data_IF_830041112189
#
_entry.id   IF_830041112189
#
_cell.length_a   1.000
_cell.length_b   1.000
_cell.length_c   1.000
_cell.angle_alpha   90.00
_cell.angle_beta   90.00
_cell.angle_gamma   90.00
#
_symmetry.space_group_name_H-M   'P 1'
#
loop_
_entity.id
_entity.type
_entity.pdbx_description
1 polymer ?
#
# COMPACT_ATOMS: atom_id res chain seq x y z
N UNK A 1 47.38 -27.23 -52.28
CA UNK A 1 47.90 -27.93 -50.66
C UNK A 1 46.55 -27.84 -49.99
N UNK A 2 46.34 -28.42 -49.99
CA UNK A 2 44.98 -29.48 -48.92
C UNK A 2 45.62 -29.27 -47.50
N UNK A 3 44.90 -29.16 -46.98
CA UNK A 3 44.67 -29.05 -45.25
C UNK A 3 43.85 -29.96 -45.31
N UNK A 4 44.40 -31.41 -44.17
CA UNK A 4 43.02 -31.94 -43.78
C UNK A 4 42.37 -32.09 -42.72
N UNK A 5 41.07 -32.24 -43.02
CA UNK A 5 40.07 -32.12 -41.82
C UNK A 5 40.40 -33.08 -40.35
N UNK A 6 40.12 -32.32 -39.31
CA UNK A 6 40.04 -32.86 -38.07
C UNK A 6 38.77 -33.63 -37.73
N UNK A 7 38.65 -35.14 -36.86
CA UNK A 7 36.95 -35.52 -36.76
C UNK A 7 36.60 -34.40 -35.51
N UNK A 8 35.19 -34.70 -35.61
CA UNK A 8 34.29 -34.20 -34.75
C UNK A 8 34.64 -35.02 -33.18
N UNK A 9 34.57 -34.31 -31.99
CA UNK A 9 34.74 -34.98 -30.33
C UNK A 9 33.56 -35.63 -29.96
N UNK A 10 33.20 -36.33 -30.09
CA UNK A 10 31.79 -36.99 -29.57
C UNK A 10 32.01 -37.32 -28.04
N UNK A 11 31.41 -35.79 -27.84
CA UNK A 11 30.85 -35.57 -25.98
C UNK A 11 29.60 -36.32 -25.74
N UNK A 12 30.07 -37.64 -25.35
CA UNK A 12 28.76 -38.44 -24.53
C UNK A 12 28.62 -37.66 -23.15
N UNK A 13 26.93 -36.82 -24.31
CA UNK A 13 25.81 -36.41 -22.90
C UNK A 13 25.50 -38.19 -21.82
N UNK A 14 25.89 -37.75 -20.97
CA UNK A 14 25.20 -38.29 -20.00
C UNK A 14 24.03 -37.73 -19.24
N UNK A 15 22.88 -37.97 -20.27
CA UNK A 15 21.72 -37.73 -19.89
C UNK A 15 21.05 -38.40 -18.78
N UNK A 16 21.36 -37.76 -17.52
CA UNK A 16 19.85 -37.79 -16.59
C UNK A 16 18.97 -37.32 -17.10
N UNK A 17 17.89 -38.69 -17.82
CA UNK A 17 16.49 -38.36 -17.82
C UNK A 17 15.74 -38.51 -16.49
N UNK A 18 14.81 -37.03 -16.47
CA UNK A 18 14.40 -37.15 -15.21
C UNK A 18 13.21 -38.37 -15.44
N UNK A 19 13.48 -39.61 -14.40
CA UNK A 19 12.48 -41.00 -13.84
C UNK A 19 11.41 -40.31 -14.12
N UNK A 20 10.48 -40.74 -14.88
CA UNK A 20 8.78 -40.90 -14.91
C UNK A 20 8.35 -40.14 -13.99
N UNK A 21 7.37 -39.11 -14.02
CA UNK A 21 6.61 -38.31 -13.07
C UNK A 21 5.39 -39.30 -12.94
N UNK A 22 5.25 -40.01 -12.26
CA UNK A 22 3.80 -40.72 -12.24
C UNK A 22 3.04 -39.53 -12.12
N UNK A 23 1.48 -40.23 -13.44
CA UNK A 23 0.96 -39.05 -13.58
C UNK A 23 -0.10 -38.89 -12.01
N UNK A 24 0.05 -37.99 -12.06
CA UNK A 24 -0.70 -37.21 -10.34
C UNK A 24 -2.26 -36.86 -10.84
N UNK A 25 -3.07 -36.52 -9.76
CA UNK A 25 -3.86 -36.37 -9.99
C UNK A 25 -4.55 -34.93 -8.68
N UNK A 26 -4.53 -33.92 -9.50
CA UNK A 26 -4.74 -32.42 -8.76
C UNK A 26 -6.18 -31.76 -8.31
N UNK A 27 -6.63 -32.09 -7.05
CA UNK A 27 -7.98 -31.74 -6.75
C UNK A 27 -8.02 -30.40 -5.91
N UNK A 28 -8.76 -29.60 -5.88
CA UNK A 28 -8.98 -27.92 -5.18
C UNK A 28 -10.10 -28.50 -4.21
N UNK A 29 -9.98 -27.54 -3.52
CA UNK A 29 -11.26 -27.14 -2.01
C UNK A 29 -11.17 -25.86 -1.86
N UNK A 30 -12.11 -25.37 -0.80
CA UNK A 30 -11.89 -23.84 -0.38
C UNK A 30 -11.90 -24.41 0.96
N UNK A 31 -11.16 -23.20 2.01
CA UNK A 31 -11.51 -23.65 3.63
C UNK A 31 -13.01 -23.27 3.66
N UNK A 32 -13.84 -22.32 3.54
CA UNK A 32 -15.41 -22.28 2.85
C UNK A 32 -15.89 -21.98 4.63
N UNK A 33 -16.44 -22.56 4.73
CA UNK A 33 -17.78 -22.58 6.29
C UNK A 33 -17.16 -23.62 7.29
N UNK A 34 -15.77 -24.11 6.79
CA UNK A 34 -15.22 -24.80 8.42
C UNK A 34 -15.12 -24.11 9.18
N UNK A 35 -14.80 -24.40 10.28
CA UNK A 35 -14.48 -23.70 11.44
C UNK A 35 -13.24 -23.87 12.54
N UNK A 36 -12.38 -24.69 11.33
CA UNK A 36 -11.34 -25.22 12.21
C UNK A 36 -10.41 -25.60 10.59
N UNK A 37 -9.30 -26.18 11.03
CA UNK A 37 -8.47 -26.36 9.73
C UNK A 37 -8.78 -27.86 9.67
N UNK A 38 -8.56 -28.80 10.82
CA UNK A 38 -9.22 -29.93 10.51
C UNK A 38 -10.45 -30.34 9.85
N UNK A 39 -11.38 -29.35 10.04
CA UNK A 39 -12.67 -29.82 9.20
C UNK A 39 -12.62 -29.28 8.29
N UNK A 40 -11.95 -28.56 7.93
CA UNK A 40 -11.57 -28.59 6.27
C UNK A 40 -11.31 -29.29 5.49
N UNK A 41 -10.17 -30.11 6.04
CA UNK A 41 -9.56 -30.90 5.68
C UNK A 41 -10.73 -32.64 5.35
N UNK A 42 -11.25 -32.56 6.45
CA UNK A 42 -12.84 -33.64 6.26
C UNK A 42 -13.67 -32.92 5.50
N UNK A 43 -14.16 -31.72 5.09
CA UNK A 43 -14.89 -31.30 4.02
C UNK A 43 -14.77 -31.33 2.77
N UNK A 44 -13.06 -31.77 2.43
CA UNK A 44 -12.36 -31.73 1.18
C UNK A 44 -12.36 -33.46 1.02
N UNK A 45 -13.03 -33.89 1.65
CA UNK A 45 -12.82 -35.89 1.39
C UNK A 45 -11.89 -36.31 2.41
N UNK A 46 -11.22 -35.79 3.22
CA UNK A 46 -9.78 -36.61 3.89
C UNK A 46 -9.81 -37.51 4.66
N UNK A 47 -9.70 -38.64 4.91
CA UNK A 47 -9.67 -39.53 5.95
C UNK A 47 -8.49 -39.21 6.91
N UNK A 48 -8.87 -39.83 8.55
CA UNK A 48 -7.79 -39.45 9.45
C UNK A 48 -6.53 -39.77 9.03
N UNK A 49 -6.30 -40.77 8.27
CA UNK A 49 -5.04 -41.37 7.82
C UNK A 49 -4.21 -40.37 6.89
N UNK A 50 -5.07 -39.42 6.64
CA UNK A 50 -4.59 -38.33 5.28
C UNK A 50 -4.07 -37.03 6.52
N UNK A 51 -5.29 -36.46 7.06
CA UNK A 51 -5.16 -35.26 7.90
C UNK A 51 -4.45 -34.94 8.97
N UNK A 52 -4.58 -36.44 9.43
CA UNK A 52 -3.34 -36.02 10.74
C UNK A 52 -1.97 -36.10 10.79
N UNK A 53 -1.60 -36.98 9.83
CA UNK A 53 0.17 -36.13 9.39
C UNK A 53 0.07 -34.97 8.84
N UNK A 54 -0.85 -34.47 7.74
CA UNK A 54 -0.79 -33.41 7.18
C UNK A 54 -1.09 -32.15 8.28
N UNK A 55 -1.83 -32.18 8.92
CA UNK A 55 -2.11 -31.46 10.71
C UNK A 55 -0.66 -30.94 11.27
N UNK A 56 -0.37 -32.13 11.84
CA UNK A 56 1.28 -32.40 12.24
C UNK A 56 2.58 -31.65 11.48
N UNK A 57 2.46 -32.24 10.27
CA UNK A 57 3.77 -31.59 8.88
C UNK A 57 3.55 -29.88 8.68
N UNK A 58 2.56 -29.15 8.88
CA UNK A 58 2.25 -27.59 9.02
C UNK A 58 2.18 -27.08 10.04
N UNK A 59 1.93 -27.40 10.92
CA UNK A 59 1.57 -26.97 12.30
C UNK A 59 2.62 -26.19 12.86
N UNK A 60 4.35 -26.30 12.66
CA UNK A 60 4.53 -25.04 13.04
C UNK A 60 5.37 -23.77 11.73
N UNK A 61 4.65 -24.24 10.34
CA UNK A 61 4.55 -23.46 9.42
C UNK A 61 2.98 -22.83 9.35
N UNK A 62 2.02 -23.00 9.95
CA UNK A 62 0.55 -22.37 9.25
C UNK A 62 -0.35 -22.46 10.80
N UNK A 63 -0.20 -20.92 11.10
CA UNK A 63 -1.52 -20.47 12.10
C UNK A 63 -2.23 -20.73 11.92
N UNK A 64 -3.17 -21.85 12.67
CA UNK A 64 -4.63 -22.46 11.75
C UNK A 64 -5.53 -21.21 12.41
N UNK A 65 -5.20 -20.34 13.17
CA UNK A 65 -6.42 -19.23 13.87
C UNK A 65 -6.49 -17.95 12.36
N UNK A 66 -5.36 -18.17 11.34
CA UNK A 66 -5.61 -17.00 10.27
C UNK A 66 -5.94 -18.16 8.99
N UNK A 67 -6.78 -18.37 9.26
CA UNK A 67 -7.25 -19.98 8.06
C UNK A 67 -8.86 -18.86 8.03
N UNK A 68 -9.34 -18.56 6.48
CA UNK A 68 -10.13 -17.85 6.03
C UNK A 68 -10.88 -18.88 5.04
N UNK A 69 -12.27 -18.54 4.56
CA UNK A 69 -13.36 -18.76 4.35
C UNK A 69 -12.70 -18.82 3.03
N UNK A 70 -12.18 -17.91 2.08
CA UNK A 70 -11.32 -18.03 0.51
C UNK A 70 -10.24 -18.63 0.60
N UNK A 71 -9.38 -18.95 1.21
CA UNK A 71 -8.42 -20.07 1.28
C UNK A 71 -8.32 -21.08 0.87
N UNK A 72 -7.28 -21.52 -0.20
CA UNK A 72 -7.93 -22.59 -1.38
C UNK A 72 -6.45 -23.97 -0.44
N UNK A 73 -7.32 -25.01 -0.56
CA UNK A 73 -6.76 -26.52 -0.29
C UNK A 73 -6.51 -27.09 -1.69
N UNK A 74 -4.91 -27.40 -1.92
CA UNK A 74 -5.05 -28.20 -3.36
C UNK A 74 -4.28 -29.59 -2.32
N UNK A 75 -4.59 -30.87 -3.35
CA UNK A 75 -4.73 -31.88 -3.21
C UNK A 75 -3.88 -32.77 -3.98
N UNK A 76 -2.74 -33.36 -4.27
CA UNK A 76 -2.31 -33.83 -5.50
C UNK A 76 -2.13 -35.88 -4.82
N UNK A 77 -2.83 -36.53 -5.40
CA UNK A 77 -2.28 -37.82 -5.47
C UNK A 77 -1.93 -39.30 -6.51
N UNK A 78 -1.17 -39.85 -6.00
CA UNK A 78 -0.94 -40.97 -6.94
C UNK A 78 -1.51 -41.78 -8.10
N UNK A 79 -0.75 -42.40 -9.11
CA UNK A 79 -1.55 -43.19 -9.64
C UNK A 79 -2.42 -44.40 -9.02
N UNK A 80 -2.32 -44.58 -7.31
CA UNK A 80 -2.94 -45.80 -6.86
C UNK A 80 -3.39 -44.94 -5.90
N UNK A 81 -4.24 -43.76 -6.11
CA UNK A 81 -4.89 -42.16 -5.25
C UNK A 81 -4.26 -42.08 -3.77
N UNK A 82 -3.17 -42.75 -3.34
CA UNK A 82 -2.60 -42.15 -2.48
C UNK A 82 -2.42 -40.70 -2.23
N UNK A 83 -2.22 -40.06 -1.03
CA UNK A 83 -2.12 -38.88 -1.33
C UNK A 83 -0.72 -38.59 -1.11
N UNK A 84 -0.17 -37.42 -2.07
CA UNK A 84 1.32 -37.11 -2.11
C UNK A 84 1.99 -35.65 -1.42
N UNK A 85 0.83 -34.93 -1.85
CA UNK A 85 1.25 -33.38 -1.65
C UNK A 85 -0.02 -32.90 -1.26
N UNK A 86 -0.09 -32.13 -0.38
CA UNK A 86 -0.50 -30.66 -0.02
C UNK A 86 -0.57 -29.46 -0.23
N UNK A 87 -1.05 -28.51 -0.41
CA UNK A 87 -0.80 -27.27 -0.14
C UNK A 87 -2.20 -26.25 0.26
N UNK A 88 -1.69 -25.50 1.19
CA UNK A 88 -2.57 -24.38 1.58
C UNK A 88 -2.60 -22.97 1.12
N UNK A 89 -3.15 -22.35 0.31
CA UNK A 89 -2.89 -20.99 0.00
C UNK A 89 -3.35 -19.96 0.42
N UNK A 90 -3.07 -19.15 1.66
CA UNK A 90 -3.83 -17.67 2.17
C UNK A 90 -3.83 -16.96 0.99
N UNK A 91 -2.64 -16.24 0.25
CA UNK A 91 -2.63 -15.92 -0.90
C UNK A 91 -1.91 -16.11 -1.51
N UNK A 92 -1.50 -15.56 -3.44
CA UNK A 92 -1.38 -15.94 -4.52
C UNK A 92 0.51 -15.90 -4.42
N UNK A 93 0.75 -15.21 -3.47
CA UNK A 93 2.04 -15.37 -3.23
C UNK A 93 3.01 -16.65 -2.56
N UNK A 94 1.98 -16.68 -1.44
CA UNK A 94 2.78 -17.69 -0.31
C UNK A 94 1.75 -18.54 0.18
N UNK A 95 2.35 -20.02 0.22
CA UNK A 95 1.03 -21.02 0.49
C UNK A 95 2.12 -22.25 1.49
N UNK A 96 1.45 -22.68 2.20
CA UNK A 96 2.06 -23.94 2.84
C UNK A 96 2.05 -24.65 2.42
N UNK A 97 3.44 -25.88 2.21
CA UNK A 97 3.34 -27.31 1.06
C UNK A 97 3.52 -28.43 1.99
N UNK A 98 2.69 -29.25 1.83
CA UNK A 98 3.46 -30.45 2.47
C UNK A 98 3.62 -31.73 2.45
N UNK A 99 4.54 -32.41 1.81
CA UNK A 99 5.07 -33.52 0.78
C UNK A 99 5.24 -35.01 1.70
N UNK A 100 5.09 -35.88 0.84
CA UNK A 100 5.02 -37.23 1.57
C UNK A 100 5.96 -37.38 0.48
N UNK A 101 7.38 -38.53 1.81
CA UNK A 101 8.48 -39.07 1.23
C UNK A 101 7.98 -40.54 1.57
N UNK A 102 9.20 -41.30 0.51
CA UNK A 102 9.13 -42.84 -0.08
C UNK A 102 8.64 -43.66 1.68
N UNK A 103 9.28 -43.16 2.71
CA UNK A 103 9.09 -43.90 3.90
C UNK A 103 7.88 -43.39 4.50
N UNK A 104 6.70 -42.72 3.93
CA UNK A 104 5.60 -42.22 4.17
C UNK A 104 5.75 -41.06 5.40
N UNK A 105 6.90 -40.75 5.50
CA UNK A 105 6.65 -39.11 6.68
C UNK A 105 6.07 -38.33 5.85
N UNK A 106 5.93 -37.09 6.38
CA UNK A 106 5.28 -35.71 5.71
C UNK A 106 5.93 -34.93 6.65
N UNK A 107 6.45 -33.93 5.63
CA UNK A 107 7.23 -32.52 6.21
C UNK A 107 6.70 -31.31 5.36
N UNK A 108 6.25 -30.29 6.00
CA UNK A 108 5.80 -29.41 5.73
C UNK A 108 6.68 -27.90 5.78
N UNK A 109 6.70 -27.50 4.83
CA UNK A 109 7.47 -25.95 4.68
C UNK A 109 6.51 -24.55 4.17
N UNK A 110 6.89 -23.35 4.26
CA UNK A 110 6.30 -22.58 3.82
C UNK A 110 7.05 -22.02 2.21
N UNK A 111 6.62 -21.83 0.84
CA UNK A 111 6.77 -21.78 -0.14
C UNK A 111 6.33 -20.45 -0.33
N UNK A 112 7.05 -19.79 -1.25
CA UNK A 112 6.85 -18.77 -1.59
C UNK A 112 7.20 -18.68 -3.22
N UNK A 113 6.13 -18.06 -4.64
CA UNK A 113 6.40 -18.00 -5.77
C UNK A 113 6.95 -17.11 -6.54
N UNK A 114 7.82 -17.24 -7.74
CA UNK A 114 8.20 -16.13 -7.75
C UNK A 114 7.18 -14.75 -8.58
N UNK A 115 7.65 -14.06 -8.32
CA UNK A 115 6.70 -12.65 -8.63
C UNK A 115 7.53 -11.94 -9.87
N UNK A 116 7.75 -12.23 -10.83
CA UNK A 116 7.62 -11.51 -12.26
C UNK A 116 6.86 -10.19 -12.21
N UNK A 117 8.61 -9.05 -12.52
CA UNK A 117 8.22 -7.93 -12.75
C UNK A 117 8.00 -7.05 -14.26
N UNK A 118 6.91 -7.14 -15.09
CA UNK A 118 6.87 -6.14 -16.23
C UNK A 118 6.56 -4.68 -16.01
N UNK A 119 7.49 -3.79 -16.45
CA UNK A 119 7.44 -2.39 -16.17
C UNK A 119 6.58 -1.84 -17.89
N UNK A 120 5.97 -0.94 -17.02
CA UNK A 120 5.47 0.19 -18.36
C UNK A 120 5.34 1.32 -18.09
N UNK A 121 5.81 1.99 -19.28
CA UNK A 121 5.95 3.79 -18.93
C UNK A 121 5.41 4.05 -20.51
N UNK A 122 4.07 4.12 -19.94
CA UNK A 122 3.14 4.57 -20.89
C UNK A 122 2.24 6.32 -20.79
N UNK A 123 1.70 6.83 -21.63
CA UNK A 123 0.92 8.11 -20.99
C UNK A 123 0.03 7.89 -22.64
N UNK A 124 -0.94 9.06 -21.90
CA UNK A 124 -2.13 9.31 -22.92
C UNK A 124 -2.40 10.30 -22.54
N UNK A 125 -3.64 11.08 -23.48
CA UNK A 125 -5.00 12.13 -22.97
C UNK A 125 -6.21 12.18 -22.58
N UNK A 126 -6.18 13.01 -21.57
CA UNK A 126 -7.76 12.94 -20.93
C UNK A 126 -8.85 13.34 -21.87
N UNK A 127 -9.93 12.00 -22.48
CA UNK A 127 -10.91 12.53 -22.66
C UNK A 127 -12.11 13.15 -22.20
N UNK A 128 -12.32 11.62 -21.28
CA UNK A 128 -13.71 12.06 -20.35
C UNK A 128 -13.67 12.39 -18.76
N UNK A 129 -12.50 11.59 -18.23
CA UNK A 129 -11.79 11.39 -16.83
C UNK A 129 -10.60 10.57 -16.78
N UNK A 130 -9.64 10.91 -15.89
CA UNK A 130 -8.78 9.79 -15.02
C UNK A 130 -8.76 8.20 -15.44
N UNK A 131 -9.71 7.95 -14.94
CA UNK A 131 -9.97 6.77 -14.60
C UNK A 131 -10.27 5.44 -16.23
N UNK A 132 -10.73 6.45 -17.39
CA UNK A 132 -10.96 6.62 -18.75
C UNK A 132 -9.73 6.74 -19.07
N UNK A 133 -8.93 7.70 -19.21
CA UNK A 133 -7.40 7.96 -19.65
C UNK A 133 -6.67 6.95 -19.52
N UNK A 134 -6.42 6.21 -18.34
CA UNK A 134 -5.33 5.03 -17.20
C UNK A 134 -6.11 3.74 -18.01
N UNK A 135 -6.99 3.41 -18.04
CA UNK A 135 -8.05 2.41 -19.07
C UNK A 135 -7.26 1.99 -19.95
N UNK A 136 -7.08 2.98 -20.79
CA UNK A 136 -6.93 3.69 -22.47
C UNK A 136 -5.44 3.23 -22.85
N UNK A 137 -5.30 3.54 -21.96
CA UNK A 137 -3.28 3.06 -22.05
C UNK A 137 -2.87 2.04 -21.00
N UNK A 138 -3.51 0.67 -21.37
CA UNK A 138 -3.80 -0.19 -20.72
C UNK A 138 -3.32 -0.66 -18.75
N UNK A 139 -3.70 0.57 -18.38
CA UNK A 139 -3.59 0.53 -16.85
C UNK A 139 -5.02 0.54 -16.18
N UNK A 140 -5.40 -0.39 -14.90
CA UNK A 140 -6.62 -0.02 -14.05
C UNK A 140 -6.61 0.68 -14.12
N UNK A 141 -8.04 1.21 -13.85
CA UNK A 141 -8.42 2.62 -13.73
C UNK A 141 -8.21 2.22 -11.69
N UNK A 142 -8.40 1.79 -11.44
CA UNK A 142 -7.83 1.62 -9.47
C UNK A 142 -6.42 2.86 -9.31
N UNK A 143 -5.64 2.69 -10.68
CA UNK A 143 -4.19 3.62 -10.42
C UNK A 143 -5.05 5.05 -10.35
N UNK A 144 -6.19 5.55 -10.20
CA UNK A 144 -6.44 6.78 -10.23
C UNK A 144 -6.36 7.19 -8.52
N UNK A 145 -6.55 6.27 -7.67
CA UNK A 145 -6.02 6.38 -6.12
C UNK A 145 -5.23 6.73 -5.94
N UNK A 146 -4.08 6.63 -6.87
CA UNK A 146 -2.45 6.68 -6.21
C UNK A 146 -2.64 8.18 -7.02
N UNK A 147 -3.02 8.86 -7.78
CA UNK A 147 -3.02 10.33 -8.55
C UNK A 147 -4.00 11.21 -7.74
N UNK A 148 -5.06 10.83 -7.32
CA UNK A 148 -5.70 11.36 -6.24
C UNK A 148 -4.96 12.12 -4.87
N UNK A 149 -4.70 10.80 -4.43
CA UNK A 149 -3.74 10.50 -3.06
C UNK A 149 -2.23 11.82 -3.40
N UNK A 150 -1.66 11.37 -4.25
CA UNK A 150 -0.11 11.99 -4.17
C UNK A 150 -0.26 13.51 -4.64
N UNK A 151 -1.60 14.24 -5.46
CA UNK A 151 -1.78 15.77 -5.87
C UNK A 151 -2.67 15.99 -5.46
N UNK A 152 -2.83 15.07 -4.08
CA UNK A 152 -4.37 16.16 -3.15
C UNK A 152 -3.72 17.56 -3.08
N UNK A 153 -4.79 18.52 -3.27
CA UNK A 153 -4.62 19.84 -2.89
C UNK A 153 -4.35 20.55 -3.61
N UNK A 154 -3.62 19.91 -4.46
CA UNK A 154 -3.32 20.42 -6.13
C UNK A 154 -3.69 20.51 -7.03
N UNK A 155 -4.92 19.13 -7.27
CA UNK A 155 -5.68 18.79 -8.18
C UNK A 155 -6.74 18.41 -7.63
N UNK A 156 -8.22 18.82 -7.99
CA UNK A 156 -9.53 17.86 -7.52
C UNK A 156 -9.52 17.49 -8.73
N UNK A 157 -9.17 15.76 -9.27
CA UNK A 157 -9.53 14.81 -10.44
C UNK A 157 -11.01 14.79 -10.74
N UNK A 158 -11.94 14.96 -9.63
CA UNK A 158 -13.25 14.56 -9.94
C UNK A 158 -14.17 15.66 -10.49
N UNK A 159 -13.49 17.03 -11.00
CA UNK A 159 -14.17 18.53 -11.02
C UNK A 159 -13.35 18.79 -11.65
N UNK A 160 -11.77 18.59 -11.93
CA UNK A 160 -10.47 19.74 -12.24
C UNK A 160 -10.50 18.64 -13.59
N UNK A 161 -9.86 17.25 -13.91
CA UNK A 161 -9.41 16.75 -14.87
C UNK A 161 -10.47 17.72 -16.43
N UNK A 162 -9.81 17.45 -17.64
CA UNK A 162 -10.03 18.52 -18.58
C UNK A 162 -10.09 17.46 -20.08
N UNK A 163 -10.91 17.65 -20.87
CA UNK A 163 -10.04 16.87 -22.03
C UNK A 163 -9.09 17.65 -22.61
N UNK A 164 -8.24 17.23 -23.12
CA UNK A 164 -6.39 17.72 -23.65
C UNK A 164 -5.39 17.23 -22.59
N UNK A 165 -5.65 17.24 -21.17
CA UNK A 165 -4.83 17.25 -20.14
C UNK A 165 -4.06 15.85 -20.60
N UNK A 166 -3.11 15.33 -20.33
CA UNK A 166 -1.89 14.83 -20.24
C UNK A 166 -1.28 13.79 -18.63
N UNK A 167 -1.33 12.80 -19.04
CA UNK A 167 -0.85 11.74 -18.30
C UNK A 167 0.27 10.90 -18.15
N UNK A 168 1.23 10.40 -17.48
CA UNK A 168 2.12 9.35 -18.02
C UNK A 168 2.22 8.70 -16.72
N UNK A 169 2.46 7.52 -16.53
CA UNK A 169 3.19 6.75 -15.51
C UNK A 169 4.06 5.86 -16.14
N UNK A 170 4.96 5.74 -14.91
CA UNK A 170 6.34 4.52 -14.79
C UNK A 170 5.62 3.71 -13.83
N UNK A 171 5.18 2.16 -13.89
CA UNK A 171 4.71 1.44 -13.05
C UNK A 171 5.24 -0.02 -13.34
N UNK A 172 5.30 -0.84 -12.34
CA UNK A 172 5.57 -2.38 -12.24
C UNK A 172 4.68 -3.21 -12.36
N UNK A 173 4.33 -4.08 -13.46
CA UNK A 173 2.66 -4.86 -12.94
C UNK A 173 3.56 -6.50 -12.79
N UNK A 174 3.34 -6.75 -11.45
CA UNK A 174 3.51 -7.89 -10.82
C UNK A 174 2.43 -9.30 -11.61
N UNK A 175 3.60 -10.30 -11.80
CA UNK A 175 2.63 -11.58 -12.36
C UNK A 175 3.43 -12.92 -11.15
N UNK A 176 2.71 -13.58 -11.57
CA UNK A 176 2.82 -14.85 -10.92
C UNK A 176 2.32 -16.18 -12.04
N UNK A 177 3.23 -16.82 -12.60
CA UNK A 177 3.60 -17.89 -13.59
C UNK A 177 2.52 -17.26 -14.69
N UNK A 178 2.90 -16.01 -15.07
CA UNK A 178 2.48 -15.28 -16.26
C UNK A 178 0.79 -15.02 -16.30
N UNK A 179 0.06 -14.91 -14.78
CA UNK A 179 -0.76 -14.31 -14.91
C UNK A 179 -0.81 -12.78 -13.93
N UNK A 180 -1.69 -11.74 -14.20
CA UNK A 180 -1.73 -10.46 -13.94
C UNK A 180 -2.20 -10.82 -12.24
N UNK A 181 -0.74 -10.33 -11.15
CA UNK A 181 -1.13 -10.27 -10.20
C UNK A 181 -1.87 -8.53 -9.46
N UNK A 182 -1.27 -7.58 -9.61
CA UNK A 182 -1.75 -6.42 -9.34
C UNK A 182 -0.06 -5.57 -9.80
N UNK A 183 -0.72 -4.20 -9.97
CA UNK A 183 0.18 -3.13 -10.34
C UNK A 183 1.42 -2.80 -8.61
N UNK A 184 2.28 -3.19 -8.86
CA UNK A 184 3.12 -1.95 -7.49
C UNK A 184 3.04 -0.88 -7.43
N UNK A 185 3.27 -0.27 -6.49
CA UNK A 185 3.21 1.25 -6.45
C UNK A 185 4.08 1.82 -7.59
N UNK A 186 3.47 2.83 -8.36
CA UNK A 186 3.98 3.32 -9.57
C UNK A 186 5.38 4.02 -9.17
N UNK A 187 6.58 4.15 -10.00
CA UNK A 187 7.75 4.73 -9.98
C UNK A 187 7.47 6.38 -10.09
N UNK A 188 7.14 6.42 -11.03
CA UNK A 188 6.69 7.89 -11.36
C UNK A 188 5.50 8.00 -11.91
N UNK A 189 4.72 9.05 -11.51
CA UNK A 189 3.72 9.78 -12.30
C UNK A 189 3.69 11.37 -12.66
N UNK A 190 3.12 11.38 -13.52
CA UNK A 190 3.08 13.12 -14.09
C UNK A 190 2.10 13.11 -15.05
N UNK A 191 1.12 14.34 -14.19
CA UNK A 191 -0.37 15.01 -15.46
C UNK A 191 0.26 16.72 -15.68
N UNK A 192 -0.17 16.81 -16.41
CA UNK A 192 -0.18 18.25 -17.35
C UNK A 192 -1.84 18.48 -17.74
N UNK A 193 -1.62 19.42 -16.96
CA UNK A 193 -2.97 20.48 -17.61
C UNK A 193 -3.08 22.28 -17.75
N UNK A 194 -3.34 22.54 -18.20
CA UNK A 194 -3.61 23.81 -18.50
C UNK A 194 -4.11 24.82 -16.85
N UNK A 195 -4.76 24.05 -16.21
CA UNK A 195 -4.87 24.81 -14.54
C UNK A 195 -3.91 24.11 -13.44
N UNK A 196 -3.09 23.52 -13.99
CA UNK A 196 -3.09 22.76 -13.04
C UNK A 196 -1.21 22.90 -13.11
N UNK A 197 -0.62 23.06 -14.00
CA UNK A 197 0.77 22.77 -14.87
C UNK A 197 0.87 21.59 -15.23
N UNK A 198 2.30 21.39 -14.70
CA UNK A 198 2.68 19.83 -14.81
C UNK A 198 2.83 19.44 -13.30
N UNK A 199 2.54 18.21 -12.88
CA UNK A 199 2.50 17.93 -12.00
C UNK A 199 3.31 16.58 -11.62
N UNK A 200 4.34 15.87 -11.55
CA UNK A 200 5.48 15.02 -11.45
C UNK A 200 5.51 14.70 -9.91
N UNK A 201 5.38 13.42 -9.40
CA UNK A 201 5.80 12.89 -8.65
C UNK A 201 6.51 11.69 -8.54
N UNK A 202 7.41 11.12 -7.59
CA UNK A 202 8.60 10.21 -7.70
C UNK A 202 8.06 9.42 -6.32
N UNK A 203 7.72 7.92 -6.39
CA UNK A 203 8.34 7.19 -5.65
C UNK A 203 9.16 6.68 -4.95
N UNK A 204 10.08 7.03 -3.80
CA UNK A 204 11.62 6.81 -3.11
C UNK A 204 11.19 6.31 -2.13
N UNK A 205 11.71 5.04 -2.11
CA UNK A 205 12.31 4.23 -0.82
C UNK A 205 13.33 4.99 0.05
N UNK A 206 13.54 4.99 1.40
CA UNK A 206 14.82 5.82 1.56
C UNK A 206 15.79 4.59 2.80
N UNK A 207 16.32 4.89 3.12
CA UNK A 207 17.35 3.61 3.36
C UNK A 207 16.89 2.87 4.89
N UNK A 208 15.52 3.70 4.96
CA UNK A 208 15.01 2.93 6.35
C UNK A 208 13.84 2.02 5.81
N UNK A 209 13.73 1.66 4.51
CA UNK A 209 12.79 1.30 3.60
C UNK A 209 11.31 0.92 3.94
N UNK A 210 11.67 2.62 3.96
CA UNK A 210 9.90 3.53 4.23
C UNK A 210 10.14 4.39 3.01
N UNK A 211 8.84 4.06 2.11
CA UNK A 211 8.91 5.02 0.37
C UNK A 211 8.02 6.04 0.69
N UNK A 212 7.99 6.96 -0.57
CA UNK A 212 6.85 8.41 0.15
C UNK A 212 6.87 8.56 -1.38
N UNK A 213 6.58 9.71 -1.74
CA UNK A 213 6.52 10.42 -2.82
C UNK A 213 7.13 11.78 -2.55
N UNK A 214 7.82 12.17 -3.73
CA UNK A 214 8.32 13.46 -3.63
C UNK A 214 8.19 14.25 -4.46
N UNK A 215 8.63 15.55 -5.62
CA UNK A 215 8.90 16.45 -6.05
C UNK A 215 10.16 15.93 -6.37
N UNK A 216 10.85 16.84 -7.72
CA UNK A 216 11.84 16.86 -8.14
C UNK A 216 12.95 17.49 -7.23
N UNK A 217 12.35 18.18 -6.74
CA UNK A 217 13.21 19.14 -5.38
C UNK A 217 13.44 17.77 -4.35
N UNK A 218 12.51 16.93 -4.05
CA UNK A 218 13.00 15.95 -3.10
C UNK A 218 12.13 16.45 -1.88
N UNK A 219 11.20 17.06 -1.83
CA UNK A 219 10.21 17.79 -1.26
C UNK A 219 9.05 16.53 -0.72
N UNK A 220 8.82 16.03 -0.37
CA UNK A 220 7.37 15.35 -0.15
C UNK A 220 6.16 15.69 -0.57
N UNK A 221 5.35 15.28 -1.01
CA UNK A 221 3.84 15.67 -1.39
C UNK A 221 2.65 15.51 0.00
N UNK A 222 3.48 13.93 0.75
CA UNK A 222 2.84 14.11 2.49
C UNK A 222 3.65 15.18 2.68
N UNK A 223 3.19 16.30 3.38
CA UNK A 223 3.96 17.33 4.03
C UNK A 223 3.96 17.00 5.58
N UNK A 224 3.81 15.56 5.70
CA UNK A 224 4.02 14.93 6.78
C UNK A 224 2.61 15.30 7.72
N UNK A 225 1.89 16.01 7.00
CA UNK A 225 0.14 16.10 7.05
C UNK A 225 -0.68 16.27 6.47
N UNK A 226 -2.21 15.85 6.69
CA UNK A 226 -2.98 15.79 5.68
C UNK A 226 -3.20 16.99 5.45
N UNK A 227 -3.84 17.90 4.31
CA UNK A 227 -4.29 19.10 4.47
C UNK A 227 -5.29 18.97 4.95
N UNK A 228 -6.71 18.22 4.92
CA UNK A 228 -7.57 17.80 5.83
C UNK A 228 -8.02 16.54 6.49
N UNK A 229 -8.45 17.12 7.83
CA UNK A 229 -8.35 15.34 8.18
C UNK A 229 -9.70 15.09 8.08
N UNK A 230 -10.31 15.64 7.09
CA UNK A 230 -12.17 14.41 6.65
C UNK A 230 -12.33 15.60 5.26
N UNK A 231 -13.75 15.05 4.66
CA UNK A 231 -14.31 15.61 4.19
C UNK A 231 -15.27 16.93 4.39
N UNK A 232 -15.40 17.90 4.18
CA UNK A 232 -15.74 18.69 4.70
C UNK A 232 -16.69 20.27 3.92
N UNK A 233 -17.89 20.41 4.12
CA UNK A 233 -18.11 21.23 3.48
C UNK A 233 -17.60 22.93 3.46
N UNK A 234 -17.49 23.08 4.47
CA UNK A 234 -16.44 24.97 4.43
C UNK A 234 -16.05 24.89 5.85
N UNK A 235 -14.90 25.57 6.07
CA UNK A 235 -14.61 26.21 7.18
C UNK A 235 -15.25 27.31 7.92
N UNK A 236 -15.83 26.73 9.30
CA UNK A 236 -17.04 27.82 10.02
C UNK A 236 -16.25 28.53 10.78
N UNK A 237 -15.16 28.37 11.21
CA UNK A 237 -14.67 29.15 12.34
C UNK A 237 -12.88 28.95 12.01
N UNK A 238 -12.31 30.14 11.87
CA UNK A 238 -10.62 29.87 11.85
C UNK A 238 -10.54 29.96 13.10
N UNK A 239 -8.97 29.91 13.63
CA UNK A 239 -8.38 29.93 14.42
C UNK A 239 -8.09 31.18 14.61
N UNK A 240 -8.25 31.75 16.32
CA UNK A 240 -8.08 33.22 16.55
C UNK A 240 -8.01 33.23 18.39
N UNK A 241 -6.81 33.12 18.36
CA UNK A 241 -5.88 33.51 20.14
C UNK A 241 -7.18 34.16 20.99
N UNK A 242 -7.29 35.19 20.16
CA UNK A 242 -7.86 36.48 20.51
C UNK A 242 -9.71 36.98 20.50
N UNK A 243 -10.18 35.82 20.06
CA UNK A 243 -11.82 36.34 19.51
C UNK A 243 -12.43 36.45 21.11
N UNK A 244 -13.01 38.20 20.46
CA UNK A 244 -13.75 38.50 22.14
C UNK A 244 -15.29 37.86 21.29
N UNK A 245 -15.67 37.25 22.88
CA UNK A 245 -16.77 36.48 22.49
C UNK A 245 -18.10 37.62 23.07
N UNK A 246 -19.24 37.95 21.90
CA UNK A 246 -20.08 38.65 21.84
C UNK A 246 -20.55 38.81 23.06
N UNK A 247 -20.97 38.09 23.37
CA UNK A 247 -21.94 37.84 24.31
C UNK A 247 -21.18 38.88 25.89
N UNK A 248 -20.50 37.65 26.11
CA UNK A 248 -19.37 37.67 27.52
C UNK A 248 -18.43 38.75 27.03
N UNK A 249 -18.57 39.50 26.46
CA UNK A 249 -17.25 41.05 26.23
C UNK A 249 -16.14 40.81 27.06
N UNK A 250 -15.42 39.07 27.02
CA UNK A 250 -14.52 38.77 27.17
C UNK A 250 -13.27 38.00 25.79
N UNK A 251 -12.37 37.91 25.93
CA UNK A 251 -11.65 37.16 25.30
C UNK A 251 -11.84 35.55 25.54
N UNK A 252 -12.18 34.90 24.42
CA UNK A 252 -12.63 33.34 24.79
C UNK A 252 -11.97 32.90 22.95
N UNK A 253 -10.64 32.45 23.53
CA UNK A 253 -9.70 31.81 22.72
C UNK A 253 -10.58 30.96 21.56
N UNK A 254 -10.05 30.79 20.11
CA UNK A 254 -10.63 30.05 19.11
C UNK A 254 -9.18 29.02 18.63
N UNK A 255 -8.81 27.87 20.15
CA UNK A 255 -8.01 27.23 19.65
C UNK A 255 -7.64 26.05 18.57
N UNK A 256 -8.24 26.31 17.53
CA UNK A 256 -8.39 25.33 16.65
C UNK A 256 -9.24 25.77 15.20
N UNK A 257 -9.11 25.28 14.41
CA UNK A 257 -10.52 25.29 13.12
C UNK A 257 -11.73 24.64 13.18
N UNK A 258 -12.39 25.24 12.73
CA UNK A 258 -13.84 24.29 12.68
C UNK A 258 -14.68 23.97 11.21
N UNK A 259 -14.21 22.76 10.73
CA UNK A 259 -14.90 22.00 9.25
C UNK A 259 -16.28 21.63 9.92
N UNK A 260 -16.96 22.51 8.85
CA UNK A 260 -17.83 21.70 9.33
C UNK A 260 -18.55 20.68 8.01
N UNK A 261 -18.91 19.59 8.82
CA UNK A 261 -19.95 18.53 7.81
C UNK A 261 -20.82 17.97 8.71
N UNK A 262 -21.30 16.75 8.02
CA UNK A 262 -22.45 15.99 8.81
C UNK A 262 -22.15 15.39 9.49
N UNK A 263 -22.89 14.88 10.47
CA UNK A 263 -22.51 13.71 11.79
C UNK A 263 -22.32 12.55 11.08
N UNK A 264 -21.37 11.59 11.61
CA UNK A 264 -21.03 10.66 10.80
C UNK A 264 -19.88 10.70 9.73
N UNK A 265 -19.79 12.04 9.07
CA UNK A 265 -18.07 11.80 8.05
C UNK A 265 -17.07 11.30 8.94
N UNK A 266 -16.28 10.71 8.21
CA UNK A 266 -15.08 10.18 8.45
C UNK A 266 -14.14 10.82 9.05
N UNK A 267 -13.23 10.76 10.16
CA UNK A 267 -12.12 11.71 10.77
C UNK A 267 -10.99 10.60 10.65
N UNK A 268 -10.14 11.27 9.94
CA UNK A 268 -8.53 10.49 9.62
C UNK A 268 -7.30 11.72 10.62
N UNK A 269 -5.98 10.92 10.57
CA UNK A 269 -5.22 10.90 11.66
C UNK A 269 -4.24 11.85 10.71
N UNK A 270 -4.46 13.22 10.90
CA UNK A 270 -3.61 14.42 9.88
C UNK A 270 -2.38 13.89 9.95
N UNK A 271 -1.66 13.17 10.36
CA UNK A 271 -0.38 12.91 10.47
C UNK A 271 -0.05 11.05 11.40
N UNK A 272 1.13 10.83 11.18
CA UNK A 272 2.07 9.45 11.79
C UNK A 272 1.75 10.73 13.53
N UNK A 273 1.97 9.32 14.09
CA UNK A 273 2.11 9.88 15.50
C UNK A 273 1.08 8.26 16.56
N UNK A 274 1.19 8.79 17.44
CA UNK A 274 0.68 8.09 18.69
C UNK A 274 -0.24 8.85 19.57
N UNK A 275 -1.42 7.93 19.78
CA UNK A 275 -2.79 8.42 20.43
C UNK A 275 -2.18 8.77 22.15
N UNK A 276 -2.26 10.32 21.92
CA UNK A 276 -2.10 10.60 23.66
C UNK A 276 -3.67 10.91 24.89
N UNK A 277 -4.67 10.80 23.71
CA UNK A 277 -5.95 10.52 24.42
C UNK A 277 -7.14 10.62 23.56
N UNK A 278 -7.70 9.31 24.20
CA UNK A 278 -8.87 8.70 22.98
C UNK A 278 -10.37 8.68 24.46
N UNK A 279 -11.38 9.83 24.44
CA UNK A 279 -12.53 9.22 24.97
C UNK A 279 -13.16 10.74 25.33
N UNK A 280 -14.04 10.89 26.62
CA UNK A 280 -14.77 12.48 26.89
C UNK A 280 -14.06 13.05 27.45
N UNK A 281 -13.78 14.28 27.06
CA UNK A 281 -12.96 15.47 27.55
C UNK A 281 -13.90 16.52 27.82
N UNK A 282 -14.52 16.54 28.47
CA UNK A 282 -15.66 18.15 29.30
C UNK A 282 -16.45 18.78 28.09
N UNK A 283 -15.72 19.81 28.28
CA UNK A 283 -16.48 21.12 27.04
C UNK A 283 -16.19 20.45 25.62
N UNK A 284 -15.00 19.77 24.72
CA UNK A 284 -14.64 19.15 23.57
C UNK A 284 -15.27 17.81 23.28
N UNK A 285 -16.19 17.16 24.19
CA UNK A 285 -17.01 16.03 23.62
C UNK A 285 -16.31 14.87 23.46
N UNK A 286 -16.29 13.74 23.07
CA UNK A 286 -15.79 13.12 22.67
C UNK A 286 -14.70 13.51 21.96
N UNK A 287 -12.74 13.19 22.41
CA UNK A 287 -11.92 13.60 21.84
C UNK A 287 -10.70 12.23 21.37
N UNK A 288 -9.97 12.58 20.72
CA UNK A 288 -8.92 11.88 20.25
C UNK A 288 -7.89 13.02 20.26
N UNK A 289 -6.73 12.80 20.71
CA UNK A 289 -5.44 13.63 20.44
C UNK A 289 -4.53 12.90 20.11
N UNK A 290 -3.77 13.17 19.56
CA UNK A 290 -2.67 12.43 18.55
C UNK A 290 -0.89 13.24 18.71
N UNK A 291 -0.06 12.53 19.58
CA UNK A 291 1.26 12.67 19.71
C UNK A 291 1.88 12.55 18.44
N UNK A 292 2.97 13.82 17.35
CA UNK A 292 3.34 13.69 16.46
C UNK A 292 4.70 13.69 16.84
N UNK A 293 5.97 13.70 15.68
CA UNK A 293 7.05 14.43 15.46
C UNK A 293 7.66 15.75 15.66
N UNK A 294 8.72 16.09 16.19
CA UNK A 294 8.60 17.47 15.76
C UNK A 294 7.57 18.05 17.33
N UNK A 295 7.32 17.94 18.01
CA UNK A 295 6.61 18.41 19.21
C UNK A 295 5.70 18.66 18.94
N UNK A 296 4.58 18.40 17.60
CA UNK A 296 3.10 18.35 17.28
C UNK A 296 2.22 18.09 18.10
N UNK A 297 1.46 18.08 18.68
CA UNK A 297 -0.05 17.44 18.86
C UNK A 297 -1.34 17.95 18.24
N UNK A 298 -2.25 16.92 17.80
CA UNK A 298 -3.61 17.27 17.16
C UNK A 298 -4.38 17.00 17.89
N UNK A 299 -5.19 17.73 17.54
CA UNK A 299 -6.68 17.32 18.84
C UNK A 299 -7.74 17.53 17.82
N UNK A 300 -8.62 16.33 18.20
CA UNK A 300 -9.75 16.08 17.19
C UNK A 300 -11.06 15.88 18.15
N UNK A 301 -11.99 16.85 18.17
CA UNK A 301 -12.78 17.29 19.25
C UNK A 301 -14.43 17.19 18.61
N UNK A 302 -15.88 16.72 19.56
CA UNK A 302 -16.93 16.68 19.07
C UNK A 302 -17.31 15.47 18.54
N UNK A 303 -16.33 14.42 18.46
CA UNK A 303 -16.43 13.55 17.56
C UNK A 303 -17.93 12.96 18.22
N UNK A 304 -18.38 11.78 17.26
CA UNK A 304 -19.77 11.43 17.60
C UNK A 304 -19.48 10.17 17.71
N UNK A 305 -18.09 9.53 17.12
CA UNK A 305 -17.75 8.04 17.90
C UNK A 305 -16.18 7.92 17.37
N UNK A 306 -15.20 7.55 18.70
CA UNK A 306 -14.02 6.89 18.45
C UNK A 306 -14.00 5.71 17.35
N UNK A 307 -13.44 5.67 16.58
CA UNK A 307 -12.96 3.94 16.38
C UNK A 307 -12.41 2.90 16.79
N UNK A 308 -13.50 2.04 16.77
CA UNK A 308 -12.59 0.47 17.81
C UNK A 308 -11.13 0.12 17.43
N UNK A 309 -10.63 -0.13 18.35
CA UNK A 309 -9.07 -0.12 18.10
C UNK A 309 -8.18 1.63 18.50
N UNK A 310 -8.99 2.27 18.50
CA UNK A 310 -8.11 3.75 18.75
C UNK A 310 -8.12 4.06 20.29
N UNK A 311 -6.94 3.46 21.12
CA UNK A 311 -6.76 4.10 22.53
C UNK A 311 -5.48 4.64 22.72
N UNK A 312 -5.08 5.18 24.05
CA UNK A 312 -3.76 5.87 24.44
C UNK A 312 -2.78 4.93 24.30
N UNK A 313 -1.72 5.42 23.29
CA UNK A 313 -0.48 4.55 23.55
C UNK A 313 -0.62 3.85 21.89
N UNK A 314 -1.95 4.07 20.91
CA UNK A 314 -2.08 2.93 20.19
C UNK A 314 -1.15 3.66 18.61
N UNK A 315 -0.25 3.29 18.00
CA UNK A 315 -0.01 4.13 17.04
C UNK A 315 -0.62 4.14 16.24
N UNK A 316 -0.73 5.39 14.93
CA UNK A 316 -1.40 5.72 13.62
C UNK A 316 -0.48 6.33 12.98
N UNK A 317 -0.70 6.07 11.55
CA UNK A 317 -1.10 6.27 10.66
C UNK A 317 -1.44 7.57 10.00
N UNK A 318 -0.75 8.42 9.23
CA UNK A 318 -1.84 9.08 8.43
C UNK A 318 -2.78 8.78 7.56
N UNK A 319 -3.78 9.28 7.62
CA UNK A 319 -5.15 8.62 7.10
C UNK A 319 -5.62 7.73 7.53
N UNK A 320 -4.80 6.99 8.65
CA UNK A 320 -5.89 5.94 9.46
C UNK A 320 -7.27 6.73 10.05
N UNK A 321 -8.53 5.95 9.74
CA UNK A 321 -9.29 6.25 10.49
C UNK A 321 -9.55 6.57 12.08
N UNK A 322 -9.92 7.56 12.73
CA UNK A 322 -10.03 7.20 13.94
C UNK A 322 -11.15 7.71 14.50
N UNK A 323 -12.26 7.75 13.59
CA UNK A 323 -13.23 8.29 14.26
C UNK A 323 -14.76 8.69 13.62
N UNK A 324 -15.50 9.58 13.47
CA UNK A 324 -16.54 10.48 12.91
C UNK A 324 -16.95 11.59 13.71
N UNK A 325 -17.20 13.13 12.80
CA UNK A 325 -17.84 13.69 13.09
C UNK A 325 -19.18 13.22 13.76
N UNK A 326 -19.39 14.25 14.89
CA UNK A 326 -20.72 14.55 15.91
C UNK A 326 -20.83 16.13 16.26
N UNK A 327 -21.41 16.33 17.19
CA UNK A 327 -21.61 17.30 18.16
C UNK A 327 -21.47 17.39 19.41
N UNK A 328 -21.18 16.28 19.82
CA UNK A 328 -20.68 16.07 21.63
C UNK A 328 -19.85 17.08 22.69
N UNK A 329 -20.26 17.58 23.78
CA UNK A 329 -19.91 18.39 24.67
C UNK A 329 -20.40 20.16 24.06
N UNK A 330 -19.58 21.14 23.97
CA UNK A 330 -19.72 22.30 23.81
C UNK A 330 -19.72 22.79 22.57
N UNK A 331 -21.23 22.03 21.64
CA UNK A 331 -20.90 22.57 19.94
C UNK A 331 -22.49 22.91 19.96
N UNK A 332 -22.36 23.71 18.63
CA UNK A 332 -23.84 24.16 18.42
C UNK A 332 -24.26 24.05 16.90
N UNK A 333 -23.32 22.74 16.44
CA UNK A 333 -23.71 22.16 15.25
C UNK A 333 -22.48 20.95 14.91
N UNK A 334 -22.96 19.81 13.86
CA UNK A 334 -22.12 19.32 13.24
C UNK A 334 -20.99 19.59 12.83
N UNK A 335 -20.03 19.53 13.62
CA UNK A 335 -18.16 20.15 12.80
C UNK A 335 -17.27 19.42 13.71
N UNK A 336 -16.42 19.44 12.95
CA UNK A 336 -14.68 18.63 13.65
C UNK A 336 -14.15 20.16 14.20
N UNK A 337 -14.02 20.43 15.55
CA UNK A 337 -12.89 21.37 15.58
C UNK A 337 -11.36 20.49 16.14
N UNK A 338 -10.85 21.03 14.74
CA UNK A 338 -9.24 20.64 14.59
C UNK A 338 -8.25 21.62 15.58
N UNK A 339 -7.81 21.18 16.58
CA UNK A 339 -6.89 21.84 17.63
C UNK A 339 -5.38 21.44 17.24
N UNK A 340 -3.89 22.44 16.92
CA UNK A 340 -2.91 22.19 16.91
C UNK A 340 -2.26 22.49 17.81
N UNK A 341 -1.44 21.70 18.41
CA UNK A 341 -0.26 22.41 19.41
C UNK A 341 1.16 22.54 18.70
N UNK A 342 2.18 22.96 19.03
CA UNK A 342 3.44 23.10 18.53
C UNK A 342 4.18 23.20 19.96
N UNK A 343 4.77 22.21 20.51
CA UNK A 343 5.76 22.62 21.93
C UNK A 343 5.02 22.81 22.86
N UNK A 344 3.61 22.48 23.03
CA UNK A 344 2.42 22.59 23.79
C UNK A 344 1.72 24.08 24.02
N UNK A 345 2.34 24.56 22.95
CA UNK A 345 0.95 25.63 22.54
C UNK A 345 0.18 25.60 21.20
N UNK A 346 -0.90 26.46 21.54
CA UNK A 346 -2.28 26.25 20.46
C UNK A 346 -1.32 26.97 19.08
N UNK A 347 -1.29 26.95 17.86
CA UNK A 347 -0.52 27.61 16.71
C UNK A 347 -1.99 27.14 15.65
N UNK A 348 -2.19 27.89 14.58
CA UNK A 348 -2.84 27.74 13.45
C UNK A 348 -2.98 26.82 12.82
N UNK A 349 -3.76 25.74 12.82
CA UNK A 349 -3.48 24.71 11.82
C UNK A 349 -3.47 24.66 10.04
N UNK A 350 -3.90 25.66 9.88
CA UNK A 350 -4.05 26.04 8.67
C UNK A 350 -2.84 25.93 7.56
N UNK A 351 -1.69 26.72 8.06
CA UNK A 351 -0.31 26.98 7.53
C UNK A 351 0.56 25.70 7.80
N UNK A 352 0.19 24.97 9.06
CA UNK A 352 0.72 23.69 9.13
C UNK A 352 0.45 22.67 8.04
N UNK A 353 -1.32 22.50 8.10
CA UNK A 353 -1.86 21.39 7.20
C UNK A 353 -1.19 21.60 5.70
N UNK A 354 -1.13 23.15 5.28
CA UNK A 354 -1.06 23.34 3.87
C UNK A 354 0.39 23.56 3.86
N UNK A 355 1.15 23.63 4.48
CA UNK A 355 2.79 23.59 4.60
C UNK A 355 3.45 22.51 3.41
N UNK A 356 4.66 22.92 3.13
CA UNK A 356 5.05 22.36 2.10
C UNK A 356 5.84 20.80 3.05
N UNK A 357 5.99 20.06 1.77
CA UNK A 357 6.19 18.41 2.41
C UNK A 357 7.80 18.60 2.95
N UNK A 358 8.14 17.92 3.84
CA UNK A 358 9.36 17.92 4.59
C UNK A 358 10.38 17.15 3.16
N UNK A 359 11.41 18.23 2.96
CA UNK A 359 12.79 18.10 1.82
C UNK A 359 13.29 16.16 2.91
N UNK A 360 13.76 15.89 1.67
CA UNK A 360 14.50 14.87 2.24
C UNK A 360 15.59 14.48 2.93
N UNK A 361 16.26 13.47 4.06
CA UNK A 361 17.60 14.28 4.66
C UNK A 361 18.42 14.18 3.76
N UNK A 362 19.60 15.34 4.25
CA UNK A 362 20.80 15.40 3.55
C UNK A 362 21.30 14.25 2.70
N UNK A 363 21.37 12.88 3.61
CA UNK A 363 22.15 11.85 2.74
C UNK A 363 21.27 11.40 1.74
N UNK A 364 20.67 11.59 1.97
CA UNK A 364 19.35 10.54 0.73
C UNK A 364 19.28 11.74 -0.08
N UNK A 365 19.61 12.94 -0.23
CA UNK A 365 19.48 13.94 -1.49
C UNK A 365 20.36 13.95 -2.94
N UNK A 366 21.40 13.37 -2.44
CA UNK A 366 22.35 13.12 -3.54
C UNK A 366 21.52 11.79 -4.45
N UNK A 367 21.94 10.61 -4.11
CA UNK A 367 20.97 9.43 -4.55
C UNK A 367 20.10 9.71 -5.20
N UNK A 368 18.82 10.54 -4.10
CA UNK A 368 17.37 11.18 -4.80
C UNK A 368 17.36 11.66 -6.19
N UNK A 369 18.03 12.85 -6.56
CA UNK A 369 18.62 13.62 -7.69
C UNK A 369 18.86 12.72 -8.81
N UNK A 370 19.84 11.62 -8.59
CA UNK A 370 20.39 10.90 -9.55
C UNK A 370 18.98 9.81 -9.78
N UNK A 371 18.27 9.55 -9.09
CA UNK A 371 17.26 8.60 -9.14
C UNK A 371 16.41 9.67 -10.08
N UNK A 372 15.82 10.72 -9.54
CA UNK A 372 14.80 11.64 -10.40
C UNK A 372 15.24 12.14 -11.73
N UNK A 373 16.58 12.69 -12.19
CA UNK A 373 16.97 12.78 -13.14
C UNK A 373 16.64 11.33 -14.12
N UNK A 374 16.68 10.03 -13.71
CA UNK A 374 16.83 9.26 -14.34
C UNK A 374 15.21 9.31 -15.39
N UNK A 375 14.35 9.44 -14.03
CA UNK A 375 12.73 8.95 -14.71
C UNK A 375 12.46 10.49 -15.01
N UNK A 376 12.73 11.30 -15.10
CA UNK A 376 12.25 12.55 -15.99
C UNK A 376 12.22 12.16 -17.19
N UNK A 377 13.84 12.28 -17.12
CA UNK A 377 14.29 11.53 -18.81
C UNK A 377 13.36 10.28 -19.63
N UNK A 378 13.24 9.67 -18.57
CA UNK A 378 11.84 8.18 -19.05
C UNK A 378 10.72 9.10 -19.23
N UNK A 379 9.82 9.67 -18.32
CA UNK A 379 8.80 10.35 -18.74
C UNK A 379 8.19 11.31 -19.60
N UNK A 380 9.52 12.34 -20.38
CA UNK A 380 9.89 12.84 -21.49
C UNK A 380 9.92 12.19 -22.47
N UNK A 381 10.42 11.08 -22.41
CA UNK A 381 10.21 10.17 -23.95
C UNK A 381 8.86 9.13 -23.80
N UNK A 382 7.65 9.15 -22.99
CA UNK A 382 6.39 8.76 -22.89
C UNK A 382 5.63 9.46 -23.97
N UNK A 383 5.31 9.18 -25.22
CA UNK A 383 4.37 9.47 -25.48
C UNK A 383 3.25 9.76 -25.54
N UNK A 384 2.21 10.85 -25.54
CA UNK A 384 0.82 10.98 -25.29
C UNK A 384 -0.38 11.09 -25.92
N UNK A 385 0.39 11.47 -27.30
CA UNK A 385 -0.70 11.86 -28.36
C UNK A 385 -1.05 10.60 -29.18
N UNK A 386 -0.57 8.95 -29.07
CA UNK A 386 -1.21 7.86 -30.19
C UNK A 386 -1.71 6.77 -28.92
N UNK A 387 -1.69 5.72 -30.25
CA UNK A 387 -2.25 4.54 -29.54
C UNK A 387 -1.15 4.31 -28.53
N UNK A 388 -1.11 3.74 -27.14
CA UNK A 388 -0.25 3.31 -26.45
C UNK A 388 0.62 2.45 -26.49
N UNK A 389 2.18 2.98 -26.87
CA UNK A 389 3.29 2.15 -27.03
C UNK A 389 3.97 1.20 -25.52
N UNK A 390 3.59 0.45 -25.82
CA UNK A 390 4.20 -0.17 -24.27
C UNK A 390 5.58 -0.55 -24.69
N UNK A 391 6.14 -0.26 -24.17
CA UNK A 391 7.85 -0.51 -24.26
C UNK A 391 8.16 -1.78 -22.71
N UNK A 392 7.82 -2.79 -23.25
CA UNK A 392 9.05 -3.51 -22.22
C UNK A 392 10.39 -3.13 -21.94
N UNK A 393 10.44 -3.41 -20.45
CA UNK A 393 12.14 -3.36 -19.95
C UNK A 393 12.02 -4.39 -19.23
N UNK A 394 12.52 -5.53 -20.01
CA UNK A 394 13.06 -6.57 -18.78
C UNK A 394 14.09 -6.17 -17.42
N UNK A 395 13.43 -6.21 -16.33
CA UNK A 395 14.33 -6.04 -15.73
C UNK A 395 14.98 -6.96 -15.38
N UNK A 396 16.42 -7.02 -15.05
CA UNK A 396 17.41 -8.22 -14.39
C UNK A 396 16.33 -8.44 -12.69
N UNK A 397 17.02 -9.77 -12.49
CA UNK A 397 16.57 -9.99 -10.89
C UNK A 397 17.51 -8.94 -10.20
N UNK A 398 16.91 -8.39 -9.08
CA UNK A 398 17.88 -7.62 -7.96
C UNK A 398 18.63 -8.47 -7.18
N UNK A 399 19.79 -8.77 -7.36
CA UNK A 399 20.71 -9.30 -6.61
C UNK A 399 20.51 -9.11 -5.21
N UNK A 400 20.83 -10.19 -4.92
CA UNK A 400 20.34 -10.10 -2.83
C UNK A 400 21.69 -9.86 -2.74
N UNK A 401 21.60 -8.37 -1.53
CA UNK A 401 22.96 -8.16 -0.73
C UNK A 401 23.53 -9.38 -0.51
N UNK A 402 25.04 -9.38 -0.84
CA UNK A 402 26.20 -9.86 -0.50
C UNK A 402 26.14 -10.28 0.89
N UNK A 403 26.12 -11.41 1.34
CA UNK A 403 26.38 -11.31 3.16
C UNK A 403 27.98 -11.53 3.54
N UNK A 404 28.34 -9.84 3.90
CA UNK A 404 29.31 -9.81 4.37
C UNK A 404 30.39 -10.87 5.09
N UNK A 405 31.49 -11.72 4.51
CA UNK A 405 32.47 -12.63 5.38
C UNK A 405 33.32 -11.55 6.19
N UNK A 406 32.95 -11.47 7.46
CA UNK A 406 33.14 -11.36 8.81
C UNK A 406 34.98 -12.69 8.61
N UNK A 407 35.85 -12.09 7.78
CA UNK A 407 37.10 -12.57 8.42
C UNK A 407 37.98 -11.89 9.90
N UNK A 408 38.05 -13.21 10.61
CA UNK A 408 38.67 -13.34 11.91
C UNK A 408 39.91 -12.83 11.44
N UNK A 409 40.60 -11.82 12.36
CA UNK A 409 41.90 -11.62 12.72
C UNK A 409 41.89 -10.13 13.84
#
# INVERSE_FOLDING_TARGET
MVVPDAPPSTAQATGDAPLHAAATVRSEARFGTARAFRQALEMAGLGADDFVPIEDAVREVLDFRRCRADDRLFFERDGQGKLVRFEYHQNPIEFVVATRAEDGTWSGRLQQREIERRRHEVGGLVRTSLGEALTRIGLAASLVGVFVEVFDGKMNFSSGAREGDALRVIVDEERIDGVFLRYATPVAIEYVSARAGRLRAFYYEGRDGRGDWYDEAGRGFRGGWLRTPLQYERISSLFNPQRMHPILRRIVPHNGVDFAAATGTTLWAAADGEISWAGPKGANGNLVSIRHANGYESHYAHMHRIQRGIAVGVEVRQRQVIGSVGTTGRSTGPHLHFGLKHNGRFVDPLPVLNGPGQLLPAGQLAGYRTFVRGMVRRLEHIETGGDPVVREATTAPTAAPAEGDEGLD
#
